data_IF_025763666959
#
_entry.id   IF_025763666959
#
_cell.length_a   1.000
_cell.length_b   1.000
_cell.length_c   1.000
_cell.angle_alpha   90.00
_cell.angle_beta   90.00
_cell.angle_gamma   90.00
#
_symmetry.space_group_name_H-M   'P 1'
#
loop_
_entity.id
_entity.type
_entity.pdbx_description
1 polymer ?
#
# COMPACT_ATOMS: atom_id res chain seq x y z
N UNK A 1 71.61 11.69 20.20
CA UNK A 1 70.02 10.82 19.89
C UNK A 1 69.38 11.84 20.17
N UNK A 2 68.29 11.59 19.55
CA UNK A 2 67.38 13.05 19.69
C UNK A 2 65.87 12.00 19.50
N UNK A 3 64.76 11.55 20.49
CA UNK A 3 63.81 10.76 20.36
C UNK A 3 62.85 11.28 19.83
N UNK A 4 62.33 11.53 18.77
CA UNK A 4 61.16 11.71 18.05
C UNK A 4 60.08 11.64 18.91
N UNK A 5 59.07 12.18 19.70
CA UNK A 5 57.49 11.94 19.68
C UNK A 5 56.44 11.91 18.64
N UNK A 6 56.48 10.86 18.57
CA UNK A 6 55.15 10.71 17.37
C UNK A 6 53.75 11.31 18.02
N UNK A 7 53.27 12.50 17.65
CA UNK A 7 51.95 13.04 18.49
C UNK A 7 51.05 12.22 17.49
N UNK A 8 50.08 10.67 17.77
CA UNK A 8 48.87 10.51 16.95
C UNK A 8 47.90 11.55 17.18
N UNK A 9 47.21 11.99 16.05
CA UNK A 9 45.92 12.56 16.44
C UNK A 9 44.50 11.82 16.80
N UNK A 10 44.21 11.91 18.33
CA UNK A 10 43.07 11.63 18.72
C UNK A 10 41.90 12.06 18.14
N UNK A 11 41.30 11.40 16.40
CA UNK A 11 40.47 11.19 16.23
C UNK A 11 38.84 11.28 17.55
N UNK A 12 38.59 12.32 17.76
CA UNK A 12 37.02 12.20 18.84
C UNK A 12 35.81 11.57 17.84
N UNK A 13 35.14 10.91 17.63
CA UNK A 13 34.32 10.20 16.95
C UNK A 13 33.10 11.02 17.59
N UNK A 14 32.54 11.88 17.18
CA UNK A 14 30.96 12.19 18.37
C UNK A 14 30.26 11.20 18.13
N UNK A 15 30.19 10.41 18.73
CA UNK A 15 28.96 9.51 18.38
C UNK A 15 27.83 10.42 18.73
N UNK A 16 26.77 10.83 17.81
CA UNK A 16 25.73 11.07 17.89
C UNK A 16 24.44 10.66 18.93
N UNK A 17 24.14 11.07 20.22
CA UNK A 17 23.44 10.26 21.49
C UNK A 17 21.66 10.91 21.33
N UNK A 18 21.55 11.12 19.87
CA UNK A 18 20.12 10.53 19.72
C UNK A 18 19.81 9.78 21.02
N UNK A 19 18.40 10.01 21.91
CA UNK A 19 18.06 9.00 21.87
C UNK A 19 17.20 8.27 21.40
N UNK A 20 17.19 6.60 21.95
CA UNK A 20 16.23 5.54 21.50
C UNK A 20 14.64 6.25 21.05
N UNK A 21 14.33 6.94 21.66
CA UNK A 21 13.26 7.79 21.06
C UNK A 21 13.29 8.35 19.78
N UNK A 22 13.99 9.54 19.90
CA UNK A 22 14.29 10.43 18.93
C UNK A 22 14.41 9.65 17.59
N UNK A 23 15.36 8.55 17.71
CA UNK A 23 15.74 7.59 16.16
C UNK A 23 14.23 6.54 16.10
N UNK A 24 13.35 6.54 17.08
CA UNK A 24 12.33 5.55 16.90
C UNK A 24 11.43 6.56 16.00
N UNK A 25 11.17 7.82 16.61
CA UNK A 25 10.08 8.99 16.38
C UNK A 25 10.19 8.98 14.59
N UNK A 26 11.42 8.42 14.11
CA UNK A 26 11.62 8.81 12.40
C UNK A 26 12.04 7.66 11.82
N UNK A 27 11.58 6.22 12.30
CA UNK A 27 11.53 4.81 11.79
C UNK A 27 9.88 4.31 11.65
N UNK A 28 9.83 4.05 10.70
CA UNK A 28 8.40 3.30 10.43
C UNK A 28 8.51 2.24 11.43
N UNK A 29 7.23 2.31 12.89
CA UNK A 29 6.84 0.80 13.11
C UNK A 29 6.45 -0.27 12.66
N UNK A 30 7.92 -0.98 12.35
CA UNK A 30 7.54 -2.00 11.81
C UNK A 30 6.74 -3.23 12.26
N UNK A 31 6.84 -4.04 11.56
CA UNK A 31 5.62 -5.22 12.51
C UNK A 31 6.33 -6.92 12.68
N UNK A 32 5.75 -7.58 13.67
CA UNK A 32 6.41 -8.67 13.64
C UNK A 32 4.82 -10.02 13.17
N UNK A 33 5.04 -10.64 12.15
CA UNK A 33 4.07 -11.73 11.44
C UNK A 33 4.07 -12.82 12.09
N UNK A 34 2.78 -13.57 12.09
CA UNK A 34 3.03 -14.72 12.83
C UNK A 34 3.58 -15.92 12.35
N UNK A 35 5.00 -16.14 12.17
CA UNK A 35 5.81 -16.49 11.94
C UNK A 35 7.12 -15.72 13.04
N UNK A 36 7.13 -14.91 12.86
CA UNK A 36 8.14 -14.15 14.02
C UNK A 36 9.06 -13.59 13.33
N UNK A 37 9.11 -12.93 11.87
CA UNK A 37 9.23 -12.63 10.95
C UNK A 37 9.53 -11.02 11.21
N UNK A 38 10.64 -9.85 10.98
CA UNK A 38 10.28 -8.71 12.08
C UNK A 38 10.36 -7.66 10.60
N UNK A 39 8.92 -7.11 10.40
CA UNK A 39 9.43 -6.37 9.18
C UNK A 39 9.63 -4.70 9.43
N UNK A 40 10.60 -3.99 8.54
CA UNK A 40 10.88 -2.81 9.53
C UNK A 40 9.92 -1.59 8.73
N UNK A 41 9.05 -1.97 7.44
CA UNK A 41 7.69 -0.97 7.06
C UNK A 41 6.31 -1.86 7.17
N UNK A 42 5.46 -0.88 7.06
CA UNK A 42 4.05 -1.13 7.50
C UNK A 42 3.21 -0.47 6.88
N UNK A 43 2.13 -0.49 6.68
CA UNK A 43 0.89 0.13 6.24
C UNK A 43 -0.18 -0.85 6.95
N UNK A 44 -0.87 -0.16 7.83
CA UNK A 44 -2.13 -0.52 8.82
C UNK A 44 -2.96 0.32 8.66
N UNK A 45 -3.89 -0.41 8.50
CA UNK A 45 -5.44 0.48 8.96
C UNK A 45 -6.40 -0.75 9.70
N UNK A 46 -7.34 -0.31 10.36
CA UNK A 46 -8.98 -0.62 10.30
C UNK A 46 -9.79 0.25 10.22
N UNK A 47 -9.35 1.50 9.69
CA UNK A 47 -9.81 2.62 8.82
C UNK A 47 -11.15 3.64 10.21
N UNK A 48 -10.74 2.91 11.05
CA UNK A 48 -10.63 4.16 12.51
C UNK A 48 -10.58 5.55 12.63
N UNK A 49 -9.71 5.69 11.73
CA UNK A 49 -9.31 7.14 11.70
C UNK A 49 -9.59 7.77 10.43
N UNK A 50 -10.84 6.97 9.57
CA UNK A 50 -11.74 7.51 8.63
C UNK A 50 -10.65 6.66 6.98
N UNK A 51 -11.87 6.56 6.27
CA UNK A 51 -11.14 6.17 4.91
C UNK A 51 -10.37 7.02 4.50
N UNK A 52 -10.36 7.83 4.41
CA UNK A 52 -9.71 9.33 3.20
C UNK A 52 -8.70 9.28 3.93
N UNK A 53 -8.41 9.82 5.46
CA UNK A 53 -7.36 10.01 5.77
C UNK A 53 -5.72 8.55 5.48
N UNK A 54 -6.53 7.22 5.55
CA UNK A 54 -5.62 6.43 5.27
C UNK A 54 -5.18 6.39 4.11
N UNK A 55 -6.45 6.47 3.50
CA UNK A 55 -5.80 6.29 1.71
C UNK A 55 -4.75 7.89 1.43
N UNK A 56 -5.22 8.96 1.56
CA UNK A 56 -4.30 10.21 1.60
C UNK A 56 -2.62 10.37 2.27
N UNK A 57 -2.39 8.89 3.07
CA UNK A 57 -1.12 8.37 3.01
C UNK A 57 -0.31 8.07 2.46
N UNK A 58 -0.93 6.52 1.79
CA UNK A 58 0.04 5.41 1.13
C UNK A 58 -0.81 5.34 -0.10
N UNK A 59 -1.85 5.63 -0.61
CA UNK A 59 -2.45 5.14 -1.64
C UNK A 59 -3.29 6.23 -2.07
N UNK A 60 -3.51 6.31 -3.80
CA UNK A 60 -3.86 6.39 -4.30
C UNK A 60 -5.22 6.07 -5.39
N UNK A 61 -6.35 6.64 -5.53
CA UNK A 61 -7.94 6.19 -6.30
C UNK A 61 -7.13 6.20 -7.58
N UNK A 62 -8.11 5.00 -8.47
CA UNK A 62 -7.62 4.96 -9.74
C UNK A 62 -8.97 5.62 -10.73
N UNK A 63 -8.25 6.51 -11.59
CA UNK A 63 -9.11 7.62 -12.27
C UNK A 63 -9.40 7.67 -14.18
N UNK A 64 -8.21 6.06 -14.64
CA UNK A 64 -8.27 6.06 -15.98
C UNK A 64 -9.07 4.81 -16.40
N UNK A 65 -9.37 4.46 -17.82
CA UNK A 65 -10.18 3.66 -18.71
C UNK A 65 -9.28 2.68 -18.52
N UNK A 66 -10.04 1.36 -18.74
CA UNK A 66 -8.80 -0.12 -19.14
C UNK A 66 -9.68 -0.73 -19.82
N UNK A 67 -9.31 -1.20 -20.73
CA UNK A 67 -10.00 -1.82 -21.88
C UNK A 67 -9.26 -3.65 -21.94
N UNK A 68 -10.51 -4.46 -22.02
CA UNK A 68 -9.61 -6.06 -21.96
C UNK A 68 -10.39 -6.63 -23.12
N UNK A 69 -9.37 -7.79 -24.03
CA UNK A 69 -9.72 -8.15 -25.10
C UNK A 69 -10.84 -8.99 -24.55
N UNK A 70 -11.95 -9.23 -25.54
CA UNK A 70 -12.68 -10.82 -25.40
C UNK A 70 -13.34 -10.22 -24.03
N UNK A 71 -13.76 -9.37 -23.76
CA UNK A 71 -15.00 -8.90 -22.93
C UNK A 71 -15.94 -8.08 -23.62
N UNK A 72 -17.79 -7.62 -23.13
CA UNK A 72 -18.30 -7.04 -23.68
C UNK A 72 -18.19 -5.20 -23.07
N UNK A 73 -17.60 -5.21 -22.67
CA UNK A 73 -17.71 -3.95 -21.57
C UNK A 73 -16.38 -3.49 -21.60
N UNK A 74 -15.87 -2.44 -21.78
CA UNK A 74 -14.70 -1.39 -21.14
C UNK A 74 -14.79 -1.12 -19.80
N UNK A 75 -14.01 -0.53 -18.90
CA UNK A 75 -14.10 -0.08 -17.69
C UNK A 75 -13.50 1.15 -17.35
N UNK A 76 -14.51 1.81 -16.91
CA UNK A 76 -14.12 3.30 -16.13
C UNK A 76 -14.04 3.89 -14.42
N UNK A 77 -12.42 3.56 -14.00
CA UNK A 77 -12.49 4.06 -12.65
C UNK A 77 -12.90 5.37 -12.59
N UNK A 78 -13.22 5.54 -11.01
CA UNK A 78 -13.71 6.55 -10.92
C UNK A 78 -13.52 6.68 -9.28
N UNK A 79 -12.96 7.65 -8.85
CA UNK A 79 -12.59 7.75 -7.77
C UNK A 79 -14.03 8.08 -6.60
N UNK A 80 -14.95 8.06 -7.23
CA UNK A 80 -16.41 8.98 -6.51
C UNK A 80 -16.51 7.20 -6.27
N UNK A 81 -16.28 6.00 -6.43
CA UNK A 81 -16.79 4.70 -6.13
C UNK A 81 -15.42 4.20 -4.83
N UNK A 82 -14.74 4.79 -4.80
CA UNK A 82 -13.73 4.53 -3.43
C UNK A 82 -14.51 6.09 -2.42
N UNK A 83 -14.45 5.19 -1.38
CA UNK A 83 -15.72 6.09 -0.42
C UNK A 83 -15.91 5.29 1.03
N UNK A 84 -15.80 5.86 1.96
CA UNK A 84 -15.87 5.77 3.84
C UNK A 84 -17.50 4.99 3.87
N UNK A 85 -17.27 3.82 4.65
CA UNK A 85 -18.29 2.66 4.72
C UNK A 85 -18.33 2.21 5.45
N UNK A 86 -19.47 1.81 6.46
CA UNK A 86 -19.47 1.49 7.95
C UNK A 86 -18.51 1.57 8.45
N UNK A 87 -17.41 2.40 8.45
CA UNK A 87 -16.35 2.50 9.40
C UNK A 87 -15.00 1.99 8.88
N UNK A 88 -15.32 1.43 7.37
CA UNK A 88 -14.69 0.96 6.40
C UNK A 88 -13.98 1.83 4.95
N UNK A 89 -13.26 1.12 4.51
CA UNK A 89 -13.30 1.34 2.73
C UNK A 89 -14.15 0.58 2.44
N UNK A 90 -15.12 1.29 0.98
CA UNK A 90 -16.15 0.71 0.63
C UNK A 90 -14.99 1.12 -1.18
N UNK A 91 -15.14 0.19 -1.53
CA UNK A 91 -15.22 -0.07 -2.98
C UNK A 91 -15.99 -0.28 -4.15
N UNK A 92 -16.84 0.20 -5.03
CA UNK A 92 -18.19 -0.25 -5.95
C UNK A 92 -18.15 -0.16 -7.00
N UNK A 93 -18.43 -1.27 -7.92
CA UNK A 93 -18.71 -1.30 -9.08
C UNK A 93 -20.28 -0.46 -8.78
N UNK A 94 -20.80 0.45 -9.95
CA UNK A 94 -22.00 1.32 -10.09
C UNK A 94 -22.46 0.44 -10.97
N UNK A 95 -24.28 0.49 -10.93
CA UNK A 95 -24.87 -0.05 -11.40
C UNK A 95 -24.69 0.23 -13.28
N UNK A 96 -24.94 -0.58 -14.22
CA UNK A 96 -24.18 -0.54 -15.45
C UNK A 96 -25.96 -0.45 -16.22
N UNK A 97 -25.94 1.02 -17.10
CA UNK A 97 -26.82 1.87 -17.27
C UNK A 97 -27.37 1.58 -18.69
N UNK A 98 -26.43 0.23 -19.31
CA UNK A 98 -26.65 -0.76 -20.62
C UNK A 98 -26.14 -0.16 -21.49
N UNK A 99 -25.32 1.00 -21.25
CA UNK A 99 -24.75 1.63 -22.30
C UNK A 99 -23.30 2.23 -21.71
N UNK A 100 -22.08 2.23 -22.73
CA UNK A 100 -21.18 3.05 -22.61
C UNK A 100 -19.93 1.68 -21.68
N UNK A 101 -19.20 2.67 -20.91
CA UNK A 101 -18.16 1.86 -19.93
C UNK A 101 -18.87 1.58 -18.27
N UNK A 102 -18.57 0.05 -17.72
CA UNK A 102 -18.69 0.23 -16.37
C UNK A 102 -17.85 1.12 -15.70
N UNK A 103 -18.21 1.60 -14.66
CA UNK A 103 -18.25 2.55 -13.79
C UNK A 103 -17.34 1.73 -12.41
N UNK A 104 -16.27 1.42 -12.37
CA UNK A 104 -15.87 0.66 -11.30
C UNK A 104 -15.12 1.63 -9.93
N UNK A 105 -14.54 1.02 -9.09
CA UNK A 105 -13.76 1.58 -8.02
C UNK A 105 -12.19 0.65 -7.86
N UNK A 106 -11.47 1.44 -7.65
CA UNK A 106 -9.88 0.97 -7.60
C UNK A 106 -8.84 1.67 -6.57
N UNK A 107 -7.75 1.06 -5.92
CA UNK A 107 -7.04 2.15 -5.55
C UNK A 107 -5.63 1.10 -5.53
N UNK A 108 -4.40 1.85 -5.49
CA UNK A 108 -3.01 1.06 -5.79
C UNK A 108 -2.25 1.98 -4.57
N UNK A 109 -1.05 1.27 -3.74
CA UNK A 109 -0.45 2.06 -2.82
C UNK A 109 0.69 2.87 -4.09
N UNK A 110 1.33 4.01 -3.02
CA UNK A 110 2.02 5.00 -4.14
C UNK A 110 3.04 4.59 -3.48
N UNK A 111 3.73 3.32 -3.45
CA UNK A 111 5.10 3.02 -3.15
C UNK A 111 5.32 2.15 -4.20
N UNK A 112 6.42 2.05 -4.52
CA UNK A 112 6.95 1.20 -5.61
C UNK A 112 8.49 0.10 -5.04
N UNK A 113 8.75 0.28 -3.61
CA UNK A 113 9.76 -0.34 -3.09
C UNK A 113 9.46 -1.28 -2.26
N UNK A 114 8.96 -2.44 -2.58
CA UNK A 114 8.11 -3.31 -1.93
C UNK A 114 8.60 -4.94 -2.57
N UNK A 115 9.56 -4.98 -2.08
CA UNK A 115 9.98 -6.25 -2.85
C UNK A 115 9.65 -7.82 -1.93
N UNK A 116 9.71 -7.46 -0.59
CA UNK A 116 9.17 -8.75 0.09
C UNK A 116 8.16 -8.26 0.65
N UNK A 117 7.10 -8.88 1.36
CA UNK A 117 6.10 -8.48 2.13
C UNK A 117 5.19 -9.93 2.83
N UNK A 118 4.34 -9.40 3.96
CA UNK A 118 3.04 -9.84 3.81
C UNK A 118 1.93 -8.83 3.65
N UNK A 119 1.09 -9.98 2.99
CA UNK A 119 -0.30 -8.75 2.65
C UNK A 119 -1.47 -9.73 2.76
N UNK A 120 -2.24 -9.31 3.95
CA UNK A 120 -3.99 -9.12 4.43
C UNK A 120 -4.64 -8.45 4.46
N UNK A 121 -5.31 -8.78 4.12
CA UNK A 121 -7.02 -8.57 3.88
C UNK A 121 -8.41 -9.13 4.79
N UNK A 122 -8.89 -7.71 5.69
CA UNK A 122 -10.62 -8.51 5.86
C UNK A 122 -11.84 -8.16 5.20
N UNK A 123 -12.00 -8.35 3.88
CA UNK A 123 -13.20 -7.59 3.73
C UNK A 123 -14.77 -8.30 2.83
N UNK A 124 -15.31 -7.63 2.58
CA UNK A 124 -16.88 -8.42 2.50
C UNK A 124 -16.95 -8.50 1.20
N UNK A 125 -17.28 -9.67 0.32
CA UNK A 125 -17.19 -9.41 -1.68
C UNK A 125 -18.16 -9.40 -1.57
N UNK A 126 -18.26 -8.62 -2.65
CA UNK A 126 -19.47 -8.84 -3.37
C UNK A 126 -20.37 -9.90 -3.85
N UNK A 127 -21.48 -10.24 -3.96
CA UNK A 127 -22.04 -11.59 -4.76
C UNK A 127 -23.23 -10.90 -5.93
N UNK A 128 -22.94 -9.95 -6.51
CA UNK A 128 -23.56 -9.43 -7.65
C UNK A 128 -22.83 -10.03 -9.00
N UNK A 129 -23.61 -10.59 -9.37
CA UNK A 129 -23.00 -11.81 -10.96
C UNK A 129 -22.49 -10.15 -11.72
N UNK A 130 -21.19 -10.54 -12.35
CA UNK A 130 -20.80 -9.85 -13.06
C UNK A 130 -19.89 -9.28 -12.21
N UNK A 131 -19.90 -8.48 -11.07
CA UNK A 131 -18.54 -8.01 -10.28
C UNK A 131 -17.45 -8.79 -9.65
N UNK A 132 -16.18 -8.40 -10.45
CA UNK A 132 -15.42 -9.17 -10.05
C UNK A 132 -14.37 -7.91 -8.34
N UNK A 133 -13.96 -9.00 -7.48
CA UNK A 133 -12.92 -8.60 -6.45
C UNK A 133 -11.97 -8.81 -6.94
N UNK A 134 -10.79 -7.64 -6.90
CA UNK A 134 -9.23 -7.81 -6.93
C UNK A 134 -8.39 -7.96 -5.75
N UNK A 135 -7.85 -8.72 -5.30
CA UNK A 135 -6.41 -8.32 -4.25
C UNK A 135 -5.14 -8.95 -4.69
N UNK A 136 -4.21 -8.34 -4.97
CA UNK A 136 -3.07 -8.18 -6.13
C UNK A 136 -1.83 -7.32 -6.28
N UNK A 137 -0.71 -8.15 -6.07
CA UNK A 137 0.52 -7.00 -6.41
C UNK A 137 0.46 -7.27 -7.78
N UNK A 138 1.04 -6.10 -8.05
CA UNK A 138 1.33 -5.63 -9.53
C UNK A 138 2.27 -4.32 -9.68
N UNK A 139 3.63 -4.89 -10.63
CA UNK A 139 4.69 -4.48 -10.90
C UNK A 139 4.61 -4.07 -12.58
N UNK A 140 4.11 -4.96 -13.30
CA UNK A 140 4.04 -4.65 -14.74
C UNK A 140 3.37 -5.60 -14.94
N UNK A 141 2.73 -5.84 -16.64
CA UNK A 141 2.69 -6.79 -17.23
C UNK A 141 2.75 -8.06 -17.59
N UNK A 142 3.88 -8.24 -16.76
CA UNK A 142 4.49 -9.47 -16.47
C UNK A 142 5.02 -9.63 -15.08
N UNK A 143 4.66 -9.03 -13.89
CA UNK A 143 4.81 -9.20 -13.19
C UNK A 143 3.70 -8.35 -12.13
N UNK A 144 2.19 -9.62 -12.01
CA UNK A 144 1.31 -9.52 -11.46
C UNK A 144 1.36 -10.95 -10.47
N UNK A 145 0.53 -10.72 -9.38
CA UNK A 145 0.21 -11.72 -8.37
C UNK A 145 -0.97 -11.72 -7.53
N UNK A 146 -1.63 -12.43 -8.05
CA UNK A 146 -3.59 -12.74 -7.44
C UNK A 146 -3.38 -13.20 -6.34
N UNK A 147 -3.66 -12.84 -4.96
CA UNK A 147 -3.36 -12.91 -3.34
C UNK A 147 -5.57 -13.27 -3.53
N UNK A 148 -5.77 -12.45 -4.01
CA UNK A 148 -7.86 -13.03 -3.70
C UNK A 148 -8.29 -12.34 -5.05
N UNK A 149 -8.95 -13.28 -6.20
CA UNK A 149 -10.12 -12.77 -7.05
C UNK A 149 -10.91 -13.63 -7.05
N UNK A 150 -12.17 -12.83 -7.11
CA UNK A 150 -13.74 -13.70 -6.73
C UNK A 150 -14.78 -13.23 -7.68
#
# INVERSE_FOLDING_TARGET
MVRSLFIAPLAIAVASAATLTERQSTCACGYKDSTGAVWRESIVSDFTAGAESVLSQNYYKFTWQEDHADVPYGMQYSANNVYAYNGGLGIKTSAFPGSGRVQVGGIGTTREDILYGTFRMRATVPKVPGVCFGFFTYKSDTQEADIGKF
#
